data_IF_778965596641
#
_entry.id   IF_778965596641
#
_cell.length_a   1.000
_cell.length_b   1.000
_cell.length_c   1.000
_cell.angle_alpha   90.00
_cell.angle_beta   90.00
_cell.angle_gamma   90.00
#
_symmetry.space_group_name_H-M   'P 1'
#
loop_
_entity.id
_entity.type
_entity.pdbx_description
1 polymer ?
#
# COMPACT_ATOMS: atom_id res chain seq x y z
N UNK A 1 13.34 18.77 -27.51
CA UNK A 1 14.02 18.12 -26.17
C UNK A 1 13.39 18.79 -25.14
N UNK A 2 12.22 18.46 -24.85
CA UNK A 2 11.48 18.78 -22.99
C UNK A 2 10.62 17.72 -22.56
N UNK A 3 11.58 17.17 -21.60
CA UNK A 3 10.60 16.25 -20.58
C UNK A 3 9.37 15.67 -20.61
N UNK A 4 9.51 14.32 -20.60
CA UNK A 4 8.93 13.62 -19.64
C UNK A 4 7.77 13.60 -18.52
N UNK A 5 6.80 14.23 -19.11
CA UNK A 5 5.40 14.00 -17.78
C UNK A 5 5.02 13.03 -18.03
N UNK A 6 5.58 11.92 -17.58
CA UNK A 6 5.03 10.68 -16.50
C UNK A 6 3.91 11.12 -16.02
N UNK A 7 2.78 11.18 -15.82
CA UNK A 7 2.04 11.57 -15.42
C UNK A 7 1.77 10.16 -14.73
N UNK A 8 2.42 9.94 -13.87
CA UNK A 8 2.00 9.21 -12.42
C UNK A 8 0.63 9.65 -11.75
N UNK A 9 -0.31 8.71 -12.38
CA UNK A 9 -1.51 9.12 -12.01
C UNK A 9 -0.96 8.15 -10.37
N UNK A 10 -1.09 8.67 -9.24
CA UNK A 10 -1.01 8.99 -7.97
C UNK A 10 -2.15 9.05 -8.16
N UNK A 11 -3.54 7.76 -8.37
CA UNK A 11 -4.81 8.35 -7.91
C UNK A 11 -4.25 7.68 -6.34
N UNK A 12 -4.30 8.84 -5.62
CA UNK A 12 -4.57 8.25 -4.35
C UNK A 12 -5.70 7.33 -3.85
N UNK A 13 -5.71 6.62 -3.38
CA UNK A 13 -6.77 5.58 -2.77
C UNK A 13 -8.18 6.54 -2.32
N UNK A 14 -8.20 7.80 -2.20
CA UNK A 14 -8.93 8.86 -1.60
C UNK A 14 -10.45 8.86 -1.31
N UNK A 15 -10.75 7.87 -1.71
CA UNK A 15 -12.06 7.31 -1.01
C UNK A 15 -12.11 5.80 -0.95
N UNK A 16 -11.03 5.01 -0.56
CA UNK A 16 -11.44 3.74 -0.12
C UNK A 16 -11.16 3.42 1.51
N UNK A 17 -10.07 4.50 2.12
CA UNK A 17 -10.03 4.38 3.31
C UNK A 17 -11.24 4.66 3.69
N UNK A 18 -11.88 3.30 4.53
CA UNK A 18 -12.89 3.92 5.76
C UNK A 18 -12.62 4.59 6.46
N UNK A 19 -12.92 6.12 6.23
CA UNK A 19 -13.17 6.98 7.75
C UNK A 19 -14.13 6.67 8.62
N UNK A 20 -13.80 5.16 9.59
CA UNK A 20 -14.36 4.74 10.77
C UNK A 20 -13.39 4.69 11.58
N UNK A 21 -13.03 5.08 12.54
CA UNK A 21 -13.48 5.21 14.13
C UNK A 21 -12.16 4.25 14.88
N UNK A 22 -11.09 3.65 14.14
CA UNK A 22 -9.93 3.87 15.83
C UNK A 22 -9.01 3.97 14.69
N UNK A 23 -7.44 3.73 15.46
CA UNK A 23 -6.34 4.15 15.14
C UNK A 23 -6.09 3.00 14.19
N UNK A 24 -6.22 1.85 14.81
CA UNK A 24 -5.49 0.27 13.94
C UNK A 24 -6.43 0.62 12.34
N UNK A 25 -8.07 1.29 11.94
CA UNK A 25 -8.21 1.23 10.89
C UNK A 25 -7.54 2.31 10.03
N UNK A 26 -6.81 3.57 10.26
CA UNK A 26 -6.35 4.46 10.07
C UNK A 26 -5.15 3.91 9.55
N UNK A 27 -4.28 3.16 9.90
CA UNK A 27 -2.63 3.13 10.31
C UNK A 27 -2.88 1.89 8.92
N UNK A 28 -3.94 0.47 8.83
CA UNK A 28 -4.18 -0.22 7.44
C UNK A 28 -4.82 0.32 6.38
N UNK A 29 -5.44 1.04 6.77
CA UNK A 29 -5.54 1.93 5.53
C UNK A 29 -4.32 2.17 4.91
N UNK A 30 -3.77 3.15 5.58
CA UNK A 30 -2.50 3.60 5.32
C UNK A 30 -1.43 2.37 4.39
N UNK A 31 -1.18 1.24 5.42
CA UNK A 31 -0.89 -0.11 4.64
C UNK A 31 -1.29 -0.23 3.47
N UNK A 32 -2.99 -0.68 2.96
CA UNK A 32 -3.42 -0.72 1.77
C UNK A 32 -2.95 0.20 0.71
N UNK A 33 -3.20 1.71 1.16
CA UNK A 33 -2.46 2.26 0.06
C UNK A 33 -0.96 2.40 -0.21
N UNK A 34 -0.45 2.11 0.62
CA UNK A 34 0.99 1.43 0.34
C UNK A 34 0.87 0.59 -0.74
N UNK A 35 0.24 -0.57 -0.61
CA UNK A 35 -0.01 -2.01 -0.85
C UNK A 35 -0.05 -1.36 -2.48
N UNK A 36 -0.87 -0.67 -3.19
CA UNK A 36 -1.62 -0.35 -3.74
C UNK A 36 -0.42 1.27 -5.02
N UNK A 37 0.34 1.80 -3.87
CA UNK A 37 1.43 2.36 -4.43
C UNK A 37 2.58 2.22 -4.64
N UNK A 38 3.29 2.03 -3.85
CA UNK A 38 4.80 1.71 -3.41
C UNK A 38 5.37 0.15 -3.03
N UNK A 39 4.67 -1.01 -3.16
CA UNK A 39 5.12 -1.92 -2.60
C UNK A 39 4.98 -3.09 -3.89
N UNK A 40 3.84 -2.93 -4.40
CA UNK A 40 3.13 -3.40 -5.56
C UNK A 40 3.67 -3.13 -6.84
N UNK A 41 5.23 -1.85 -7.20
CA UNK A 41 5.04 -0.76 -8.06
C UNK A 41 6.11 -1.74 -8.77
N UNK A 42 5.31 -1.85 -10.19
CA UNK A 42 6.38 -2.95 -10.71
C UNK A 42 6.44 -4.43 -10.31
N UNK A 43 5.51 -5.14 -9.93
CA UNK A 43 5.79 -6.07 -9.05
C UNK A 43 4.72 -7.16 -10.42
N UNK A 44 5.36 -7.85 -10.67
CA UNK A 44 4.72 -8.97 -11.80
C UNK A 44 4.31 -10.13 -11.46
N UNK A 45 4.18 -10.51 -9.99
CA UNK A 45 4.19 -11.52 -9.89
C UNK A 45 2.68 -11.42 -8.87
N UNK A 46 2.07 -12.57 -8.02
CA UNK A 46 0.97 -12.04 -6.78
C UNK A 46 0.90 -10.82 -6.02
N UNK A 47 -0.07 -9.97 -5.85
CA UNK A 47 0.14 -8.69 -5.51
C UNK A 47 0.44 -8.98 -3.68
N UNK A 48 1.30 -8.16 -3.19
CA UNK A 48 1.11 -8.15 -1.69
C UNK A 48 0.39 -7.01 -1.23
N UNK A 49 -0.58 -7.98 -0.22
CA UNK A 49 -1.62 -6.82 0.55
C UNK A 49 -1.39 -7.02 2.22
N UNK A 50 -1.71 -5.82 2.85
CA UNK A 50 -1.23 -5.99 4.39
C UNK A 50 -2.11 -6.99 5.20
N UNK A 51 -1.46 -8.01 6.18
CA UNK A 51 -2.44 -8.59 7.08
C UNK A 51 -1.91 -8.38 8.65
N UNK A 52 -0.98 -7.71 8.42
CA UNK A 52 -0.63 -7.23 10.19
C UNK A 52 0.09 -5.85 10.33
N UNK A 53 0.04 -4.94 11.34
CA UNK A 53 1.02 -3.91 11.67
C UNK A 53 1.88 -4.43 12.61
N UNK A 54 2.89 -4.41 12.61
CA UNK A 54 3.69 -4.79 13.84
C UNK A 54 4.15 -3.69 14.72
N UNK A 55 4.15 -2.15 13.68
CA UNK A 55 4.24 -1.02 14.79
C UNK A 55 4.10 -0.21 14.06
N UNK A 56 3.43 1.34 14.48
CA UNK A 56 3.67 2.62 14.06
C UNK A 56 4.46 3.60 15.17
N UNK A 57 5.04 4.62 14.29
CA UNK A 57 5.54 6.11 14.37
C UNK A 57 5.00 7.27 14.00
N UNK A 58 4.31 8.18 14.32
CA UNK A 58 3.41 9.81 13.77
C UNK A 58 4.65 10.71 14.43
N UNK A 59 5.34 11.36 13.27
CA UNK A 59 5.74 12.56 13.90
C UNK A 59 5.50 13.87 12.61
N UNK A 60 4.67 14.37 13.31
CA UNK A 60 4.03 15.57 12.41
C UNK A 60 3.49 15.00 11.08
N UNK A 61 3.55 15.47 10.18
CA UNK A 61 3.07 14.83 8.67
C UNK A 61 3.70 13.59 8.45
N UNK A 62 4.52 12.78 8.85
CA UNK A 62 5.27 11.67 8.51
C UNK A 62 4.57 10.36 9.76
N UNK A 63 4.02 9.28 8.78
CA UNK A 63 3.96 8.00 9.65
C UNK A 63 4.58 6.90 8.98
N UNK A 64 5.70 6.45 9.60
CA UNK A 64 6.13 5.30 9.73
C UNK A 64 5.65 4.08 10.53
N UNK A 65 5.79 2.65 9.57
CA UNK A 65 4.83 1.78 9.40
C UNK A 65 5.78 0.70 9.47
N UNK A 66 5.63 -0.06 10.57
CA UNK A 66 6.29 -1.97 10.20
C UNK A 66 5.21 -2.78 9.56
N UNK A 67 5.26 -3.17 8.55
CA UNK A 67 3.89 -3.87 8.37
C UNK A 67 4.35 -5.23 7.53
N UNK A 68 3.65 -6.41 7.96
CA UNK A 68 3.62 -7.71 7.24
C UNK A 68 2.80 -7.59 6.40
N UNK A 69 3.34 -8.03 5.15
CA UNK A 69 2.80 -8.39 3.70
C UNK A 69 2.47 -9.70 3.57
N UNK A 70 1.59 -10.27 2.62
CA UNK A 70 1.56 -11.80 2.32
C UNK A 70 1.00 -11.36 0.74
N UNK A 71 1.16 -12.88 0.22
CA UNK A 71 0.90 -12.77 -1.49
C UNK A 71 -0.61 -13.05 -1.54
N UNK A 72 -1.40 -12.12 -2.17
CA UNK A 72 -2.93 -12.44 -2.60
C UNK A 72 -3.24 -13.11 -3.40
N UNK A 73 -4.41 -13.85 -3.93
CA UNK A 73 -4.41 -14.90 -5.21
C UNK A 73 -4.60 -13.26 -6.60
N UNK A 74 -4.68 -12.17 -6.17
CA UNK A 74 -4.25 -11.13 -7.14
C UNK A 74 -3.29 -11.15 -8.12
N UNK A 75 -3.47 -10.93 -9.05
CA UNK A 75 -1.90 -10.32 -10.19
C UNK A 75 -2.70 -9.99 -11.86
N UNK A 76 -1.85 -9.18 -11.90
CA UNK A 76 -1.85 -8.89 -13.40
C UNK A 76 -1.97 -9.65 -14.27
N UNK A 77 -1.68 -10.96 -14.14
CA UNK A 77 -1.64 -12.68 -14.90
C UNK A 77 -2.63 -12.69 -14.80
N UNK A 78 -3.82 -12.36 -13.95
CA UNK A 78 -5.51 -12.74 -13.06
C UNK A 78 -6.27 -11.82 -13.59
N UNK A 79 -5.52 -10.45 -14.41
CA UNK A 79 -6.56 -9.44 -14.73
C UNK A 79 -6.83 -8.46 -13.88
N UNK A 80 -5.60 -8.72 -12.86
CA UNK A 80 -6.45 -7.49 -11.45
C UNK A 80 -5.34 -6.73 -11.54
N UNK A 81 -5.39 -5.27 -11.21
CA UNK A 81 -4.70 -4.44 -11.50
C UNK A 81 -4.31 -3.50 -9.71
N UNK A 82 -3.77 -2.75 -9.43
CA UNK A 82 -3.78 -1.65 -8.31
C UNK A 82 -4.62 -1.21 -7.83
N UNK A 83 -5.50 -0.68 -8.50
CA UNK A 83 -7.21 -0.67 -8.01
C UNK A 83 -7.88 -1.81 -7.44
N UNK A 84 -7.49 -2.61 -7.74
CA UNK A 84 -8.14 -3.67 -7.01
C UNK A 84 -7.26 -3.83 -5.71
N UNK A 85 -6.06 -3.90 -5.47
CA UNK A 85 -5.38 -3.98 -4.09
C UNK A 85 -6.24 -2.63 -3.29
N UNK A 86 -5.92 -1.39 -3.95
CA UNK A 86 -6.69 -0.31 -3.01
C UNK A 86 -7.87 -0.62 -2.69
N UNK A 87 -8.74 -1.28 -3.33
CA UNK A 87 -10.16 -1.38 -2.75
C UNK A 87 -10.44 -2.65 -2.08
N UNK A 88 -9.07 -3.09 -1.60
CA UNK A 88 -9.04 -4.23 -0.26
C UNK A 88 -9.84 -5.73 -1.28
N UNK A 89 -9.38 -5.62 -2.49
CA UNK A 89 -10.84 -6.55 -3.40
C UNK A 89 -9.67 -7.82 -3.54
N UNK A 90 -8.55 -7.89 -2.94
CA UNK A 90 -7.66 -8.45 -2.97
C UNK A 90 -7.41 -9.70 -2.10
N UNK A 91 -7.50 -11.10 -2.14
CA UNK A 91 -7.72 -11.68 -0.41
C UNK A 91 -6.73 -12.25 -1.00
N UNK A 92 -5.70 -12.59 0.27
CA UNK A 92 -4.72 -12.87 0.91
C UNK A 92 -4.57 -14.45 0.44
N UNK A 93 -3.48 -15.17 0.19
CA UNK A 93 -3.25 -16.26 -0.67
C UNK A 93 -2.89 -17.25 0.52
N UNK A 94 -3.61 -17.72 1.21
CA UNK A 94 -3.30 -18.76 2.31
C UNK A 94 -1.87 -19.34 2.54
N UNK A 95 -1.44 -19.28 3.13
CA UNK A 95 0.40 -20.30 2.58
C UNK A 95 1.40 -19.65 0.98
N UNK A 96 0.78 -18.43 1.19
CA UNK A 96 1.93 -17.69 0.33
C UNK A 96 2.82 -16.87 0.87
N UNK A 97 3.72 -16.72 0.46
CA UNK A 97 4.79 -15.51 0.78
C UNK A 97 4.64 -14.90 1.67
N UNK A 98 5.18 -14.47 3.09
CA UNK A 98 5.06 -13.39 3.80
C UNK A 98 6.58 -12.55 3.48
N UNK A 99 6.08 -10.83 3.82
CA UNK A 99 7.26 -9.89 4.07
C UNK A 99 6.85 -8.85 4.62
N UNK A 100 8.09 -8.42 4.94
CA UNK A 100 8.16 -7.21 6.16
C UNK A 100 8.91 -6.09 5.05
N UNK A 101 7.79 -4.95 5.35
CA UNK A 101 8.19 -3.67 4.93
C UNK A 101 8.31 -2.38 5.90
N UNK A 102 9.14 -1.67 5.87
CA UNK A 102 8.34 -0.48 6.64
C UNK A 102 8.03 0.44 5.27
N UNK A 103 7.25 0.79 5.60
CA UNK A 103 6.11 2.40 5.28
C UNK A 103 6.15 3.93 5.64
N UNK A 104 6.93 4.22 4.57
CA UNK A 104 7.16 6.05 5.28
C UNK A 104 5.44 6.67 4.40
N UNK A 105 4.46 7.14 5.40
CA UNK A 105 3.90 7.83 4.67
C UNK A 105 4.13 9.20 4.99
N UNK A 106 4.18 10.06 4.08
CA UNK A 106 4.11 11.83 4.05
C UNK A 106 2.58 12.30 3.61
N UNK A 107 1.96 12.84 4.77
CA UNK A 107 0.71 13.58 3.97
C UNK A 107 0.92 14.91 3.74
N UNK A 108 1.30 15.10 2.19
CA UNK A 108 0.86 16.64 1.52
C UNK A 108 -0.59 17.08 1.39
N UNK A 109 -0.90 18.15 0.78
CA UNK A 109 -1.85 18.87 0.87
C UNK A 109 -3.05 18.38 0.13
N UNK A 110 -3.99 17.03 0.58
CA UNK A 110 -4.82 16.51 -0.17
C UNK A 110 -4.58 14.75 -0.18
N UNK A 111 -3.13 14.55 -0.10
CA UNK A 111 -2.82 13.32 -0.03
C UNK A 111 -2.12 12.59 0.39
N UNK A 112 -1.43 11.61 0.14
CA UNK A 112 -0.24 10.68 1.38
C UNK A 112 0.76 10.04 0.02
N UNK A 113 2.37 10.85 0.17
CA UNK A 113 3.14 9.90 -0.55
C UNK A 113 3.53 9.46 0.08
N UNK A 114 3.97 8.16 -0.42
CA UNK A 114 4.63 6.18 0.20
C UNK A 114 6.10 6.18 -0.38
N UNK A 115 6.99 5.72 0.56
CA UNK A 115 7.81 4.81 0.43
C UNK A 115 8.06 3.66 1.21
N UNK A 116 8.23 2.32 0.34
CA UNK A 116 8.10 1.26 0.90
C UNK A 116 9.30 0.99 0.97
N UNK A 117 9.62 0.09 1.90
CA UNK A 117 11.34 -0.25 2.16
C UNK A 117 11.16 -1.80 2.55
N UNK A 118 11.51 -3.02 1.52
CA UNK A 118 11.64 -4.36 2.39
C UNK A 118 12.75 -4.17 2.96
N UNK A 119 12.13 -5.03 4.31
CA UNK A 119 13.69 -5.12 5.34
C UNK A 119 13.75 -6.63 5.80
N UNK A 120 13.29 -7.72 6.02
CA UNK A 120 13.19 -8.87 5.81
C UNK A 120 12.85 -9.94 4.36
#
# INVERSE_FOLDING_TARGET
MFKILLALCIVGCSFAAPIHGDVDDELLGLAWEAAATSVNNGNRGKFWVPIEIQSSDKNGAVTNLVVVFQESWCSVEEGNDLEDVCESMCPVYYGGAKATYRVTATESNGGSDFESVRIE
#
